data_IF_534364306767
#
_entry.id   IF_534364306767
#
_cell.length_a   1.000
_cell.length_b   1.000
_cell.length_c   1.000
_cell.angle_alpha   90.00
_cell.angle_beta   90.00
_cell.angle_gamma   90.00
#
_symmetry.space_group_name_H-M   'P 1'
#
loop_
_entity.id
_entity.type
_entity.pdbx_description
1 polymer ?
#
# COMPACT_ATOMS: atom_id res chain seq x y z
N UNK A 1 -6.02 -45.46 -31.00
CA UNK A 1 -4.64 -45.48 -31.76
C UNK A 1 -5.68 -44.69 -32.76
N UNK A 2 -5.35 -43.28 -32.49
CA UNK A 2 -5.56 -41.84 -33.43
C UNK A 2 -4.60 -40.95 -32.59
N UNK A 3 -3.93 -40.82 -33.98
CA UNK A 3 -2.65 -39.76 -34.04
C UNK A 3 -3.35 -38.27 -34.70
N UNK A 4 -3.42 -37.42 -33.79
CA UNK A 4 -3.57 -35.90 -34.20
C UNK A 4 -2.96 -35.10 -34.60
N UNK A 5 -2.59 -34.86 -35.33
CA UNK A 5 -1.44 -33.90 -36.38
C UNK A 5 -0.96 -32.00 -35.88
N UNK A 6 -0.02 -31.86 -35.43
CA UNK A 6 0.55 -30.64 -35.02
C UNK A 6 0.34 -29.68 -36.34
N UNK A 7 -0.22 -28.48 -36.25
CA UNK A 7 -0.11 -26.97 -37.09
C UNK A 7 0.52 -26.41 -36.04
N UNK A 8 1.58 -25.77 -36.32
CA UNK A 8 2.61 -24.63 -36.19
C UNK A 8 2.01 -23.66 -36.80
N UNK A 9 2.46 -22.21 -36.98
CA UNK A 9 1.80 -20.95 -37.35
C UNK A 9 2.90 -20.23 -36.28
N UNK A 10 3.71 -19.58 -37.71
CA UNK A 10 4.86 -18.79 -36.94
C UNK A 10 4.35 -17.33 -37.90
N UNK A 11 4.01 -16.76 -37.13
CA UNK A 11 3.98 -14.88 -37.74
C UNK A 11 4.54 -13.97 -36.65
N UNK A 12 5.65 -13.20 -36.19
CA UNK A 12 6.03 -12.18 -37.65
C UNK A 12 6.45 -11.30 -36.39
N UNK A 13 7.96 -10.76 -36.68
CA UNK A 13 8.44 -9.48 -35.97
C UNK A 13 7.76 -8.39 -36.82
N UNK A 14 7.71 -7.54 -36.04
CA UNK A 14 7.53 -5.89 -36.93
C UNK A 14 8.22 -4.69 -35.63
N UNK A 15 9.10 -4.73 -36.24
CA UNK A 15 10.10 -3.43 -35.28
C UNK A 15 9.93 -2.27 -35.92
N UNK A 16 8.86 -1.30 -34.99
CA UNK A 16 8.61 -0.15 -35.20
C UNK A 16 9.88 0.85 -34.65
N UNK A 17 11.01 1.34 -35.20
CA UNK A 17 11.54 2.43 -34.63
C UNK A 17 11.11 3.86 -34.77
N UNK A 18 11.09 4.18 -33.51
CA UNK A 18 10.47 5.87 -33.44
C UNK A 18 11.77 6.88 -33.37
N UNK A 19 11.94 7.77 -33.97
CA UNK A 19 12.24 9.07 -34.52
C UNK A 19 12.52 9.57 -32.85
N UNK A 20 13.61 10.04 -31.90
CA UNK A 20 13.80 11.33 -31.81
C UNK A 20 13.78 12.35 -31.94
N UNK A 21 12.79 13.57 -31.05
CA UNK A 21 12.11 14.29 -32.52
C UNK A 21 13.35 15.33 -31.22
N UNK A 22 13.05 16.92 -31.29
CA UNK A 22 14.45 18.14 -30.33
C UNK A 22 13.43 18.51 -29.32
N UNK A 23 14.65 18.55 -28.59
CA UNK A 23 14.53 19.33 -27.56
C UNK A 23 14.00 21.33 -27.64
N UNK A 24 12.90 21.96 -27.57
CA UNK A 24 13.51 23.50 -26.81
C UNK A 24 13.50 24.18 -25.87
N UNK A 25 15.03 25.09 -26.32
CA UNK A 25 15.68 25.69 -25.03
C UNK A 25 14.62 26.38 -25.24
N UNK A 26 14.10 27.03 -23.57
CA UNK A 26 13.80 28.28 -23.50
C UNK A 26 14.20 29.06 -22.06
N UNK A 27 14.70 30.03 -22.45
CA UNK A 27 15.28 30.87 -22.14
C UNK A 27 14.61 31.43 -20.92
N UNK A 28 15.85 31.93 -20.13
CA UNK A 28 15.94 32.41 -19.05
C UNK A 28 15.12 33.96 -18.52
N UNK A 29 14.44 34.65 -17.34
CA UNK A 29 13.92 35.97 -17.36
C UNK A 29 14.00 36.13 -16.39
N UNK A 30 15.35 37.31 -15.78
CA UNK A 30 15.19 37.89 -14.93
C UNK A 30 14.43 38.25 -13.85
N UNK A 31 14.84 38.92 -12.72
CA UNK A 31 13.82 39.29 -11.62
C UNK A 31 13.81 41.23 -11.87
N UNK A 32 12.89 41.98 -11.85
CA UNK A 32 12.66 42.91 -12.01
C UNK A 32 12.26 43.04 -10.48
N UNK A 33 13.11 44.57 -9.47
CA UNK A 33 12.78 44.67 -8.38
C UNK A 33 12.69 46.21 -8.77
N UNK A 34 11.17 46.01 -7.78
CA UNK A 34 10.66 47.85 -7.85
C UNK A 34 10.45 48.00 -6.20
N UNK A 35 11.37 48.59 -5.74
CA UNK A 35 11.26 49.46 -4.70
C UNK A 35 9.68 50.18 -3.55
N UNK A 36 9.94 49.56 -2.00
CA UNK A 36 9.20 50.84 -1.18
C UNK A 36 8.13 51.53 -1.73
N UNK A 37 7.04 51.12 -0.93
CA UNK A 37 5.89 52.54 -0.12
C UNK A 37 5.78 52.18 1.25
N UNK A 38 6.33 52.73 1.90
CA UNK A 38 5.59 52.73 3.46
C UNK A 38 4.03 53.13 3.82
N UNK A 39 3.37 52.69 4.52
CA UNK A 39 2.11 53.35 5.31
C UNK A 39 2.00 52.94 6.37
N UNK A 40 2.31 53.67 7.50
CA UNK A 40 1.95 53.45 8.90
C UNK A 40 0.08 53.22 8.81
N UNK A 41 -0.32 52.46 9.27
CA UNK A 41 -1.70 52.81 9.85
C UNK A 41 -1.84 51.45 11.38
N UNK A 42 -2.12 51.80 12.53
CA UNK A 42 -3.42 51.01 13.07
C UNK A 42 -3.23 49.48 13.78
N UNK A 43 -2.30 49.62 14.46
CA UNK A 43 -2.81 48.54 15.52
C UNK A 43 -4.12 47.98 15.72
N UNK A 44 -4.66 46.62 15.80
CA UNK A 44 -6.04 46.34 16.16
C UNK A 44 -5.01 44.88 16.34
N UNK A 45 -4.74 44.75 17.37
CA UNK A 45 -4.83 43.63 18.12
C UNK A 45 -6.17 42.39 18.02
N UNK A 46 -6.05 42.01 16.15
CA UNK A 46 -6.93 40.63 16.26
C UNK A 46 -5.61 39.33 16.92
N UNK A 47 -6.60 38.76 18.03
CA UNK A 47 -5.76 37.27 18.25
C UNK A 47 -6.05 36.36 17.47
N UNK A 48 -5.77 36.62 16.53
CA UNK A 48 -5.70 35.70 15.44
C UNK A 48 -4.64 34.03 16.36
N UNK A 49 -5.69 33.50 16.73
CA UNK A 49 -5.13 31.82 16.61
C UNK A 49 -4.56 31.15 15.21
N UNK A 50 -3.09 31.64 15.29
CA UNK A 50 -2.16 30.81 14.23
C UNK A 50 -2.73 29.58 14.63
N UNK A 51 -3.75 28.85 13.69
CA UNK A 51 -3.45 27.52 13.48
C UNK A 51 -2.19 26.71 12.81
N UNK A 52 -1.31 26.31 13.06
CA UNK A 52 -0.38 26.00 12.95
C UNK A 52 -0.68 24.78 12.44
N UNK A 53 -0.73 24.49 11.55
CA UNK A 53 -1.62 23.80 10.25
C UNK A 53 -0.19 22.05 10.40
N UNK A 54 -0.22 21.65 12.01
CA UNK A 54 0.58 20.51 11.94
C UNK A 54 -0.05 19.48 11.36
N UNK A 55 0.85 19.04 10.36
CA UNK A 55 0.43 17.56 9.85
C UNK A 55 0.25 16.27 10.70
N UNK A 56 -1.14 15.96 10.51
CA UNK A 56 -1.54 14.97 11.81
C UNK A 56 -0.38 13.67 11.94
N UNK A 57 -0.03 13.28 13.56
CA UNK A 57 0.38 12.09 13.77
C UNK A 57 0.60 10.91 13.22
N UNK A 58 1.73 9.74 12.85
CA UNK A 58 1.57 8.66 12.25
C UNK A 58 0.31 8.07 13.27
N UNK A 59 -0.30 7.24 12.32
CA UNK A 59 -1.42 6.28 13.25
C UNK A 59 -0.15 5.06 13.95
N UNK A 60 -0.71 5.21 15.30
CA UNK A 60 -0.04 4.12 15.88
C UNK A 60 -0.39 2.28 16.04
N UNK A 61 0.09 1.85 15.82
CA UNK A 61 -0.67 0.26 16.10
C UNK A 61 -0.85 -0.40 17.48
N UNK A 62 -0.39 0.16 18.71
CA UNK A 62 -1.43 0.44 19.65
C UNK A 62 -2.78 1.65 19.98
N UNK A 63 -3.00 2.04 19.10
CA UNK A 63 -4.48 2.74 18.86
C UNK A 63 -5.33 2.21 17.59
N UNK A 64 -4.80 1.01 17.26
CA UNK A 64 -5.01 0.30 15.96
C UNK A 64 -5.96 -0.94 16.28
N UNK A 65 -6.79 -1.49 15.79
CA UNK A 65 -7.41 -2.95 15.40
C UNK A 65 -7.86 -2.85 14.16
N UNK A 66 -6.91 -4.39 13.77
CA UNK A 66 -7.21 -4.97 12.41
C UNK A 66 -7.66 -6.08 12.38
N UNK A 67 -8.59 -6.35 11.42
CA UNK A 67 -9.39 -7.24 11.21
C UNK A 67 -9.57 -8.01 9.62
N UNK A 68 -9.44 -8.90 9.57
CA UNK A 68 -10.28 -9.32 8.09
C UNK A 68 -11.30 -8.78 7.84
N UNK A 69 -11.66 -7.96 6.68
CA UNK A 69 -12.79 -7.24 6.15
C UNK A 69 -13.24 -7.98 4.93
N UNK A 70 -12.56 -9.00 4.25
CA UNK A 70 -13.08 -10.07 3.14
C UNK A 70 -11.54 -11.05 2.74
N UNK A 71 -12.15 -11.88 2.56
CA UNK A 71 -11.42 -13.08 1.66
C UNK A 71 -12.06 -13.70 0.59
N UNK A 72 -10.74 -13.79 -0.19
CA UNK A 72 -12.29 -14.89 -1.23
C UNK A 72 -10.33 -15.22 -2.24
N UNK A 73 -11.22 -16.82 -2.72
CA UNK A 73 -9.72 -17.52 -3.20
C UNK A 73 -10.15 -18.34 -4.15
N UNK A 74 -9.43 -17.78 -5.62
CA UNK A 74 -9.15 -18.61 -7.07
C UNK A 74 -8.13 -18.98 -7.48
N UNK A 75 -8.15 -20.01 -8.04
CA UNK A 75 -6.99 -20.84 -9.25
C UNK A 75 -5.71 -20.50 -7.90
N UNK A 76 -5.74 -21.16 -7.04
CA UNK A 76 -4.62 -21.32 -5.60
C UNK A 76 -4.24 -19.70 -5.21
N UNK A 77 -4.38 -19.00 -5.54
CA UNK A 77 -4.53 -17.45 -4.85
C UNK A 77 -5.47 -17.08 -3.64
N UNK A 78 -5.05 -16.75 -2.53
CA UNK A 78 -5.89 -15.98 -1.69
C UNK A 78 -5.87 -14.37 -1.74
N UNK A 79 -6.63 -13.79 -1.56
CA UNK A 79 -6.51 -12.51 -1.55
C UNK A 79 -7.85 -11.98 -0.23
N UNK A 80 -6.84 -11.52 0.69
CA UNK A 80 -7.71 -10.74 1.76
C UNK A 80 -7.33 -9.50 1.61
N UNK A 81 -8.78 -8.59 1.65
CA UNK A 81 -8.72 -7.49 2.29
C UNK A 81 -8.92 -7.44 3.49
N UNK A 82 -7.97 -6.14 4.51
CA UNK A 82 -7.85 -5.82 5.78
C UNK A 82 -8.31 -4.74 6.06
N UNK A 83 -8.78 -4.43 6.93
CA UNK A 83 -9.46 -3.33 7.51
C UNK A 83 -8.86 -2.95 9.14
N UNK A 84 -7.92 -1.93 8.87
CA UNK A 84 -7.30 -0.76 10.42
C UNK A 84 -7.97 0.33 10.88
N UNK A 85 -8.58 0.29 12.09
CA UNK A 85 -9.52 0.85 12.59
C UNK A 85 -8.74 1.67 13.41
N UNK A 86 -8.51 3.16 13.46
CA UNK A 86 -8.50 4.05 14.27
C UNK A 86 -8.85 4.08 15.55
N UNK A 87 -8.49 3.84 16.49
CA UNK A 87 -9.01 3.48 17.84
C UNK A 87 -8.93 4.59 18.62
N UNK A 88 -8.01 5.74 18.39
CA UNK A 88 -7.31 6.66 19.26
C UNK A 88 -8.76 7.96 19.27
N UNK A 89 -8.73 8.57 19.85
CA UNK A 89 -9.40 10.04 20.02
C UNK A 89 -8.90 11.11 19.53
N UNK A 90 -7.91 10.73 18.31
CA UNK A 90 -7.04 11.87 17.59
C UNK A 90 -6.89 11.59 15.91
N UNK A 91 -7.05 12.38 15.56
CA UNK A 91 -6.53 11.91 13.72
C UNK A 91 -5.05 11.91 13.53
N UNK A 92 -4.81 10.91 12.70
CA UNK A 92 -3.84 10.19 12.43
C UNK A 92 -3.80 10.06 10.72
N UNK A 93 -2.24 9.91 10.37
CA UNK A 93 -1.94 9.96 8.49
C UNK A 93 -1.22 8.63 9.04
N UNK A 94 -1.41 7.91 7.28
CA UNK A 94 -0.71 6.73 7.38
C UNK A 94 -0.22 7.04 5.74
N UNK A 95 0.80 6.51 5.46
CA UNK A 95 1.36 6.04 4.09
C UNK A 95 1.88 4.95 3.62
N UNK A 96 2.20 4.17 2.58
CA UNK A 96 3.25 3.61 2.08
C UNK A 96 2.45 1.78 2.42
N UNK A 97 3.12 0.94 2.58
CA UNK A 97 2.76 -0.73 2.26
C UNK A 97 2.93 -0.96 3.73
N UNK A 98 1.76 -1.74 4.63
CA UNK A 98 1.63 -2.58 5.91
C UNK A 98 3.00 -3.63 6.19
N UNK A 99 3.65 -4.00 6.90
CA UNK A 99 4.27 -5.70 7.04
C UNK A 99 3.10 -6.09 7.28
N UNK A 100 3.43 -7.49 7.02
CA UNK A 100 2.77 -8.72 7.55
C UNK A 100 3.81 -9.84 7.73
N UNK A 101 3.43 -10.30 9.09
CA UNK A 101 4.11 -11.74 10.18
C UNK A 101 3.07 -12.54 10.18
N UNK A 102 3.67 -13.85 10.14
CA UNK A 102 2.50 -14.94 9.87
C UNK A 102 3.29 -15.96 10.79
N UNK A 103 1.94 -16.75 12.23
CA UNK A 103 3.05 -17.22 13.21
C UNK A 103 2.19 -18.51 12.71
N UNK A 104 3.32 -20.02 13.10
CA UNK A 104 2.61 -21.03 13.46
C UNK A 104 3.22 -22.30 14.60
N UNK A 105 1.98 -22.60 15.48
CA UNK A 105 2.84 -23.66 16.30
C UNK A 105 4.05 -23.27 17.26
N UNK A 106 4.12 -22.17 17.17
CA UNK A 106 4.52 -21.59 18.37
C UNK A 106 5.78 -20.54 17.83
N UNK A 107 6.28 -20.26 16.65
CA UNK A 107 6.93 -19.53 15.91
C UNK A 107 6.32 -19.06 15.06
N UNK A 108 6.73 -17.66 14.91
CA UNK A 108 6.89 -17.18 13.35
C UNK A 108 7.64 -17.53 12.18
N UNK A 109 6.95 -17.47 11.02
CA UNK A 109 7.21 -18.00 9.95
C UNK A 109 8.24 -16.71 8.97
N UNK A 110 9.45 -17.39 8.34
CA UNK A 110 10.26 -16.24 7.79
C UNK A 110 9.56 -16.38 6.51
N UNK A 111 8.91 -15.02 6.34
CA UNK A 111 8.05 -15.28 5.13
C UNK A 111 8.47 -13.83 4.52
N UNK A 112 8.71 -13.78 2.83
CA UNK A 112 8.96 -12.67 2.29
C UNK A 112 7.81 -12.28 1.60
N UNK A 113 7.73 -10.64 2.41
CA UNK A 113 6.69 -10.26 1.78
C UNK A 113 7.02 -8.73 1.00
N UNK A 114 6.27 -9.04 -0.36
CA UNK A 114 6.69 -8.09 -1.71
C UNK A 114 5.72 -7.53 -1.41
N UNK A 115 6.14 -5.63 -1.46
CA UNK A 115 5.43 -4.42 -1.16
C UNK A 115 5.48 -3.99 -2.69
N UNK A 116 3.81 -3.41 -3.08
CA UNK A 116 3.88 -3.02 -4.19
C UNK A 116 3.64 -3.91 -5.22
N UNK A 117 3.68 -5.46 -4.95
CA UNK A 117 3.62 -6.32 -6.21
C UNK A 117 2.29 -7.20 -5.57
N UNK A 118 0.99 -6.40 -6.70
CA UNK A 118 -0.36 -6.71 -6.65
C UNK A 118 -0.44 -7.64 -7.84
N UNK A 119 -1.63 -8.13 -8.04
CA UNK A 119 -1.68 -8.71 -9.24
C UNK A 119 -1.67 -8.05 -10.81
N UNK A 120 -1.01 -8.74 -11.17
CA UNK A 120 -1.13 -7.57 -12.51
C UNK A 120 -2.04 -6.90 -13.14
N UNK A 121 -2.10 -5.45 -13.41
CA UNK A 121 -3.24 -4.64 -13.80
C UNK A 121 -4.39 -4.34 -12.52
N UNK A 122 -3.41 -4.49 -10.83
CA UNK A 122 -4.04 -3.59 -9.78
C UNK A 122 -3.19 -3.25 -8.97
N UNK A 123 -1.91 -2.46 -9.65
CA UNK A 123 -1.06 -2.11 -9.32
C UNK A 123 -1.80 -0.41 -8.48
N UNK A 124 -1.75 -0.50 -7.84
CA UNK A 124 -1.82 1.05 -7.10
C UNK A 124 -0.71 1.58 -6.78
N UNK A 125 -0.32 3.10 -7.03
CA UNK A 125 0.61 3.83 -5.86
C UNK A 125 0.16 4.04 -4.40
N UNK A 126 1.24 4.46 -3.83
CA UNK A 126 0.84 4.65 -2.06
C UNK A 126 -0.27 6.04 -2.40
N UNK A 127 -0.98 6.49 -1.36
CA UNK A 127 -1.55 7.65 -1.43
C UNK A 127 -1.36 7.87 0.05
N UNK A 128 -1.40 9.21 0.67
CA UNK A 128 -1.21 9.62 1.96
C UNK A 128 -3.51 9.80 2.50
N UNK A 129 -3.26 8.86 3.55
CA UNK A 129 -4.70 8.30 4.22
C UNK A 129 -4.64 9.18 5.14
N UNK A 130 -5.76 9.77 5.67
CA UNK A 130 -6.11 10.55 6.73
C UNK A 130 -6.84 10.03 7.27
N UNK A 131 -7.02 9.58 8.92
CA UNK A 131 -8.19 8.95 9.58
C UNK A 131 -8.44 9.89 10.89
N UNK A 132 -9.79 10.21 10.93
CA UNK A 132 -10.28 10.61 12.13
C UNK A 132 -10.77 9.34 13.26
N UNK A 133 -10.88 9.87 14.30
CA UNK A 133 -11.26 8.93 15.50
C UNK A 133 -12.27 7.75 14.50
N UNK A 134 -12.41 6.52 14.64
CA UNK A 134 -13.38 5.80 14.77
C UNK A 134 -13.15 5.15 12.85
N UNK A 135 -12.53 5.93 12.36
CA UNK A 135 -12.37 5.95 10.87
C UNK A 135 -11.32 4.37 10.72
N UNK A 136 -11.34 4.05 9.59
CA UNK A 136 -10.58 2.81 9.17
C UNK A 136 -10.00 3.38 7.51
N UNK A 137 -8.69 2.79 7.25
CA UNK A 137 -7.97 2.47 5.97
C UNK A 137 -8.14 0.89 5.95
N UNK A 138 -8.07 0.82 4.58
CA UNK A 138 -7.76 -0.83 4.16
C UNK A 138 -6.59 -0.92 3.66
N UNK A 139 -5.99 -2.39 3.30
CA UNK A 139 -5.32 -2.73 2.41
C UNK A 139 -5.57 -4.07 1.93
N UNK A 140 -4.60 -4.09 0.63
CA UNK A 140 -4.97 -6.02 -0.06
C UNK A 140 -3.32 -6.81 0.50
N UNK A 141 -3.85 -7.99 0.91
CA UNK A 141 -2.88 -8.40 0.64
C UNK A 141 -3.29 -10.05 -0.13
N UNK A 142 -2.36 -10.70 -1.27
CA UNK A 142 -2.27 -11.99 -1.75
C UNK A 142 -1.00 -12.81 -1.51
N UNK A 143 -1.32 -14.18 -1.28
CA UNK A 143 -0.57 -15.29 -1.35
C UNK A 143 -1.18 -16.29 -2.38
N UNK A 144 0.10 -17.19 -2.41
CA UNK A 144 -0.48 -18.61 -2.82
C UNK A 144 -0.62 -19.64 -1.62
N UNK A 145 -1.76 -20.82 -1.98
CA UNK A 145 -2.06 -21.99 -0.49
C UNK A 145 -2.15 -23.00 -1.42
N UNK A 146 -1.04 -23.10 -2.26
CA UNK A 146 -0.98 -24.38 -3.13
C UNK A 146 0.32 -24.71 -3.03
N UNK A 147 0.62 -26.07 -2.97
CA UNK A 147 2.37 -26.21 -2.46
C UNK A 147 2.99 -26.27 -4.01
N UNK A 148 4.11 -25.66 -3.92
CA UNK A 148 5.64 -25.29 -5.18
C UNK A 148 6.45 -26.65 -5.32
N UNK A 149 7.21 -26.41 -6.25
CA UNK A 149 8.78 -27.06 -6.09
C UNK A 149 9.67 -26.55 -5.07
N UNK A 150 9.29 -25.16 -4.60
CA UNK A 150 9.60 -24.93 -3.44
C UNK A 150 9.54 -25.21 -1.93
N UNK A 151 8.41 -26.00 -1.76
CA UNK A 151 7.83 -26.97 -0.94
C UNK A 151 6.29 -27.04 -0.52
N UNK A 152 5.83 -27.46 0.38
CA UNK A 152 4.26 -27.44 0.40
C UNK A 152 4.15 -25.98 1.33
N UNK A 153 2.59 -25.86 1.36
CA UNK A 153 2.50 -24.70 1.73
C UNK A 153 2.30 -24.81 3.32
N UNK A 154 2.63 -23.62 3.84
CA UNK A 154 2.78 -23.46 5.44
C UNK A 154 1.40 -22.96 6.41
N UNK A 155 0.64 -23.66 7.44
CA UNK A 155 -0.46 -23.61 8.17
C UNK A 155 0.06 -22.41 8.61
N UNK A 156 -0.59 -21.51 9.02
CA UNK A 156 -0.60 -20.28 9.98
C UNK A 156 -1.93 -19.99 10.80
N UNK A 157 -1.83 -19.56 12.23
CA UNK A 157 -2.74 -19.71 13.08
C UNK A 157 -3.22 -18.12 13.75
N UNK A 158 -2.02 -17.42 13.43
CA UNK A 158 -2.32 -15.63 13.97
C UNK A 158 -1.45 -15.10 12.77
N UNK A 159 -1.78 -13.75 12.61
CA UNK A 159 -0.98 -12.62 11.60
C UNK A 159 -0.83 -11.36 12.28
N UNK A 160 0.20 -10.80 12.36
CA UNK A 160 0.73 -9.54 12.40
C UNK A 160 0.60 -8.35 11.61
N UNK A 161 -0.07 -7.09 11.96
CA UNK A 161 -0.45 -6.10 10.96
C UNK A 161 0.68 -5.40 11.04
N UNK A 162 1.66 -4.83 11.09
CA UNK A 162 2.24 -3.75 10.83
C UNK A 162 2.16 -2.61 10.09
N UNK A 163 1.50 -1.30 10.79
CA UNK A 163 1.42 -0.02 9.74
C UNK A 163 2.86 0.41 9.43
N UNK A 164 2.49 1.32 7.94
CA UNK A 164 3.76 1.73 7.44
C UNK A 164 4.18 3.05 8.69
N UNK A 165 6.03 2.57 8.49
CA UNK A 165 6.07 3.37 9.14
C UNK A 165 6.02 3.38 10.67
N UNK A 166 5.60 2.36 11.38
CA UNK A 166 5.68 1.85 12.49
C UNK A 166 6.58 0.43 12.93
N UNK A 167 6.94 -0.05 14.50
CA UNK A 167 7.84 -0.68 15.01
C UNK A 167 7.22 -1.89 15.63
N UNK A 168 5.76 -1.34 16.40
CA UNK A 168 4.63 -2.32 16.82
C UNK A 168 3.79 -2.98 15.97
N UNK A 169 3.33 -3.84 16.44
CA UNK A 169 2.01 -4.71 15.13
C UNK A 169 0.98 -5.05 16.16
N UNK A 170 -0.22 -4.87 15.49
CA UNK A 170 -1.43 -5.20 15.63
C UNK A 170 -1.96 -6.94 15.25
N UNK A 171 -1.54 -7.35 16.79
CA UNK A 171 -1.94 -9.10 16.52
C UNK A 171 -3.45 -9.51 16.51
N UNK A 172 -3.42 -10.19 15.50
CA UNK A 172 -4.84 -11.10 15.46
C UNK A 172 -4.81 -12.48 14.56
N UNK A 173 -6.25 -13.45 15.28
CA UNK A 173 -6.31 -14.85 14.67
C UNK A 173 -6.42 -14.91 13.52
N UNK A 174 -5.86 -16.13 13.05
CA UNK A 174 -6.84 -16.03 11.73
C UNK A 174 -6.09 -17.59 10.82
N UNK A 175 -6.40 -18.36 10.40
CA UNK A 175 -6.23 -19.61 10.31
C UNK A 175 -5.70 -19.80 8.48
N UNK A 176 -5.10 -20.51 7.70
CA UNK A 176 -4.86 -20.65 6.20
C UNK A 176 -3.39 -20.92 5.93
N UNK A 177 -3.33 -21.80 4.61
CA UNK A 177 -1.87 -22.05 4.29
C UNK A 177 -1.28 -21.21 3.49
N UNK A 178 -0.09 -20.66 3.20
CA UNK A 178 0.20 -19.72 2.84
C UNK A 178 1.92 -20.69 2.06
N UNK A 179 2.05 -20.09 1.11
CA UNK A 179 3.61 -20.38 0.29
C UNK A 179 4.46 -18.81 1.01
N UNK A 180 5.87 -19.21 1.74
CA UNK A 180 6.41 -17.99 2.34
C UNK A 180 6.62 -17.29 1.40
N UNK A 181 6.56 -17.55 0.46
CA UNK A 181 7.89 -16.79 -0.92
C UNK A 181 6.53 -15.97 -1.72
N UNK A 182 5.24 -15.98 -1.49
CA UNK A 182 4.72 -15.51 -2.61
C UNK A 182 3.65 -14.43 -1.73
N UNK A 183 3.81 -14.39 -0.62
CA UNK A 183 3.06 -12.75 0.30
C UNK A 183 3.40 -11.56 -0.59
N UNK A 184 2.33 -10.90 -0.81
CA UNK A 184 1.95 -9.29 -1.63
C UNK A 184 1.24 -8.70 -0.79
N UNK A 185 1.83 -7.78 -0.92
CA UNK A 185 0.96 -6.41 0.12
C UNK A 185 0.60 -4.74 -0.91
N UNK A 186 -0.82 -4.83 -0.85
CA UNK A 186 -1.17 -3.73 -1.53
C UNK A 186 -0.68 -2.28 -0.54
N UNK A 187 -0.78 -1.18 -1.17
CA UNK A 187 -0.59 0.05 -0.20
C UNK A 187 -1.65 0.21 0.51
N UNK A 188 -1.84 0.75 1.60
CA UNK A 188 -2.65 1.24 2.34
C UNK A 188 -3.71 2.43 1.48
N UNK A 189 -5.25 2.24 1.68
CA UNK A 189 -6.05 3.18 1.30
C UNK A 189 -7.18 3.60 1.98
N UNK A 190 -7.95 4.94 1.85
CA UNK A 190 -9.03 4.97 2.82
C UNK A 190 -10.33 4.87 2.27
N UNK A 191 -9.95 3.93 1.24
CA UNK A 191 -11.51 3.52 0.50
C UNK A 191 -11.04 2.05 0.59
N UNK A 192 -12.45 1.37 0.82
CA UNK A 192 -12.44 -0.22 0.56
C UNK A 192 -12.44 -0.28 -0.47
N UNK A 193 -11.30 -1.43 -0.69
CA UNK A 193 -11.59 -2.37 -2.53
C UNK A 193 -12.39 -2.61 -2.87
N UNK A 194 -12.99 -2.74 -4.01
CA UNK A 194 -13.79 -3.45 -4.37
C UNK A 194 -13.80 -5.03 -4.57
#
# INVERSE_FOLDING_TARGET
MAIFALAAVVAGCSSGAQEAGPVPSGTSSEPTTTSATTSEETTTETTGSTSTSSSPPLCSDQAAKAKVDSQQGAAGTIQTTWRVKNTSAEECRSFGYPGMDFHTAGRWLDVQVHRGGTLPGTEQAPQRVVLGPGESLYFVSYWSDVDTDAGPCKEFDRVKVTLPDNFESVELGGSGCLNPKSVRVGPVSGTRPA
#
